data_IF_885582662498
#
_entry.id   IF_885582662498
#
_cell.length_a   1.000
_cell.length_b   1.000
_cell.length_c   1.000
_cell.angle_alpha   90.00
_cell.angle_beta   90.00
_cell.angle_gamma   90.00
#
_symmetry.space_group_name_H-M   'P 1'
#
loop_
_entity.id
_entity.type
_entity.pdbx_description
1 polymer ?
#
# COMPACT_ATOMS: atom_id res chain seq x y z
N UNK A 1 45.50 -11.41 2.92
CA UNK A 1 44.34 -12.01 2.66
C UNK A 1 43.65 -11.26 1.84
N UNK A 2 43.11 -11.89 0.73
CA UNK A 2 42.47 -11.06 -0.35
C UNK A 2 41.33 -11.01 0.11
N UNK A 3 40.87 -9.57 -0.05
CA UNK A 3 39.46 -9.32 -0.09
C UNK A 3 38.74 -10.04 -1.06
N UNK A 4 37.85 -10.67 -0.90
CA UNK A 4 36.57 -10.85 -1.98
C UNK A 4 35.84 -9.83 -1.81
N UNK A 5 35.50 -9.36 -3.14
CA UNK A 5 34.48 -7.93 -3.23
C UNK A 5 33.15 -8.97 -3.58
N UNK A 6 31.87 -8.31 -3.34
CA UNK A 6 31.01 -8.52 -4.40
C UNK A 6 30.54 -7.17 -4.76
N UNK A 7 29.72 -7.57 -6.36
CA UNK A 7 29.17 -6.68 -7.08
C UNK A 7 27.75 -7.20 -7.38
N UNK A 8 27.23 -6.32 -7.74
CA UNK A 8 25.67 -6.48 -8.03
C UNK A 8 25.39 -5.64 -9.30
N UNK A 9 24.87 -6.45 -10.14
CA UNK A 9 24.45 -6.65 -11.23
C UNK A 9 22.69 -6.30 -11.37
N UNK A 10 22.60 -4.78 -11.87
CA UNK A 10 21.16 -5.08 -11.86
C UNK A 10 20.73 -4.52 -13.28
N UNK A 11 18.96 -5.15 -13.49
CA UNK A 11 18.91 -4.50 -14.58
C UNK A 11 17.39 -4.49 -14.07
N UNK A 12 16.83 -3.26 -13.77
CA UNK A 12 15.88 -2.68 -12.55
C UNK A 12 14.15 -3.10 -13.87
N UNK A 13 13.61 -3.93 -13.28
CA UNK A 13 12.08 -4.21 -13.57
C UNK A 13 12.25 -5.82 -13.79
N UNK A 14 13.90 -6.40 -14.01
CA UNK A 14 14.29 -7.31 -14.67
C UNK A 14 14.93 -8.68 -13.69
N UNK A 15 16.42 -7.82 -12.55
CA UNK A 15 16.23 -9.22 -11.90
C UNK A 15 17.57 -8.61 -11.20
N UNK A 16 17.88 -8.92 -10.21
CA UNK A 16 19.27 -8.59 -9.39
C UNK A 16 20.68 -9.61 -9.51
N UNK A 17 21.77 -9.48 -9.93
CA UNK A 17 22.38 -10.53 -9.75
C UNK A 17 24.06 -10.56 -8.76
N UNK A 18 23.95 -10.81 -7.89
CA UNK A 18 25.21 -10.75 -7.01
C UNK A 18 26.69 -11.58 -8.41
N UNK A 19 27.46 -11.43 -7.93
CA UNK A 19 28.43 -11.71 -8.46
C UNK A 19 29.65 -11.32 -7.70
N UNK A 20 31.30 -12.32 -8.00
CA UNK A 20 32.37 -12.25 -6.93
C UNK A 20 33.35 -11.78 -7.22
N UNK A 21 34.27 -10.64 -7.14
CA UNK A 21 35.28 -10.06 -7.56
C UNK A 21 36.35 -11.11 -7.92
N UNK A 22 36.88 -11.79 -9.31
CA UNK A 22 38.13 -12.68 -9.53
C UNK A 22 37.27 -13.84 -10.01
N UNK A 23 36.24 -14.49 -9.75
CA UNK A 23 35.11 -15.30 -10.11
C UNK A 23 34.61 -15.26 -11.54
N UNK A 24 35.24 -16.30 -12.49
CA UNK A 24 34.19 -15.91 -13.46
C UNK A 24 33.23 -16.91 -13.57
N UNK A 25 32.81 -17.30 -12.50
CA UNK A 25 31.16 -17.92 -12.83
C UNK A 25 30.15 -16.91 -12.97
N UNK A 26 29.01 -17.63 -13.74
CA UNK A 26 28.12 -16.49 -13.82
C UNK A 26 27.26 -16.39 -12.46
N UNK A 27 27.15 -15.11 -11.85
CA UNK A 27 26.65 -14.59 -10.69
C UNK A 27 25.32 -15.12 -10.28
N UNK A 28 24.83 -15.46 -9.17
CA UNK A 28 23.84 -15.66 -8.34
C UNK A 28 22.71 -14.64 -8.51
N UNK A 29 21.64 -15.25 -9.66
CA UNK A 29 20.23 -14.41 -9.12
C UNK A 29 20.24 -14.16 -7.99
N UNK A 30 20.28 -13.29 -6.89
CA UNK A 30 19.02 -12.76 -5.93
C UNK A 30 17.78 -12.24 -6.31
N UNK A 31 17.38 -12.29 -7.35
CA UNK A 31 15.96 -11.57 -7.27
C UNK A 31 15.57 -11.83 -8.79
N UNK A 32 14.48 -12.01 -9.29
CA UNK A 32 13.93 -12.26 -10.67
C UNK A 32 12.57 -11.48 -10.21
N UNK A 33 11.93 -10.22 -11.50
CA UNK A 33 10.89 -10.02 -11.33
C UNK A 33 9.55 -10.76 -11.95
N UNK A 34 8.78 -11.14 -11.36
CA UNK A 34 7.79 -12.03 -11.47
C UNK A 34 6.98 -11.26 -12.91
N UNK A 35 6.37 -12.05 -13.84
CA UNK A 35 6.16 -11.88 -15.43
C UNK A 35 5.21 -10.99 -15.18
N UNK A 36 4.52 -10.04 -15.99
CA UNK A 36 3.03 -9.06 -15.84
C UNK A 36 2.31 -10.18 -16.51
N UNK A 37 1.09 -10.14 -16.13
CA UNK A 37 -0.25 -11.24 -16.49
C UNK A 37 -0.45 -11.08 -18.20
N UNK A 38 -1.02 -12.15 -19.02
CA UNK A 38 -0.97 -11.65 -20.23
C UNK A 38 -1.75 -10.24 -20.66
N UNK A 39 -3.07 -10.04 -20.16
CA UNK A 39 -4.28 -9.23 -20.60
C UNK A 39 -3.35 -8.06 -19.75
N UNK A 40 -2.39 -7.73 -19.13
CA UNK A 40 -1.93 -6.99 -18.25
C UNK A 40 -2.32 -5.04 -19.24
N UNK A 41 -2.06 -5.04 -20.29
CA UNK A 41 -2.71 -3.53 -21.18
C UNK A 41 -4.32 -3.33 -21.04
N UNK A 42 -5.18 -4.24 -20.25
CA UNK A 42 -6.82 -3.87 -20.09
C UNK A 42 -6.98 -3.43 -18.42
N UNK A 43 -5.96 -3.94 -17.61
CA UNK A 43 -5.73 -3.83 -16.28
C UNK A 43 -4.34 -3.02 -15.86
N UNK A 44 -4.22 -1.36 -16.51
CA UNK A 44 -3.59 -0.36 -16.09
C UNK A 44 -2.22 -0.54 -16.18
N UNK A 45 -1.67 -2.01 -16.89
CA UNK A 45 -0.14 -2.25 -16.32
C UNK A 45 0.14 -2.85 -15.42
N UNK A 46 -1.18 -3.07 -14.44
CA UNK A 46 -0.84 -3.93 -13.23
C UNK A 46 -0.12 -5.30 -13.29
N UNK A 47 0.44 -5.41 -12.38
CA UNK A 47 1.29 -6.73 -11.39
C UNK A 47 0.18 -7.64 -10.99
N UNK A 48 -0.05 -9.19 -11.25
CA UNK A 48 -1.06 -9.80 -10.16
C UNK A 48 -1.17 -9.52 -8.86
N UNK A 49 0.01 -8.71 -8.13
CA UNK A 49 0.13 -8.51 -7.18
C UNK A 49 -0.46 -7.27 -6.69
N UNK A 50 -0.44 -5.99 -7.84
CA UNK A 50 -1.50 -4.90 -7.63
C UNK A 50 -2.66 -5.36 -8.06
N UNK A 51 -2.92 -6.33 -9.01
CA UNK A 51 -4.40 -6.30 -8.62
C UNK A 51 -5.60 -6.83 -7.76
N UNK A 52 -4.25 -7.73 -6.75
CA UNK A 52 -5.16 -8.39 -5.65
C UNK A 52 -5.00 -7.19 -4.42
N UNK A 53 -4.46 -6.31 -4.74
CA UNK A 53 -4.50 -5.29 -3.08
C UNK A 53 -5.79 -4.23 -2.73
N UNK A 54 -6.81 -4.32 -4.19
CA UNK A 54 -8.11 -3.95 -4.09
C UNK A 54 -9.32 -4.85 -3.91
N UNK A 55 -8.84 -6.45 -3.81
CA UNK A 55 -9.73 -7.64 -3.52
C UNK A 55 -10.25 -7.83 -2.08
N UNK A 56 -11.89 -7.63 -2.30
CA UNK A 56 -12.42 -7.50 -1.05
C UNK A 56 -13.22 -8.76 -0.56
N UNK A 57 -13.26 -9.80 -0.18
CA UNK A 57 -14.17 -10.55 0.56
C UNK A 57 -15.02 -10.34 1.12
N UNK A 58 -16.18 -11.19 1.44
CA UNK A 58 -17.67 -10.61 1.93
C UNK A 58 -17.17 -10.89 3.46
N UNK A 59 -16.12 -11.83 3.79
CA UNK A 59 -15.74 -12.09 5.20
C UNK A 59 -14.53 -11.19 5.59
N UNK A 60 -13.64 -10.37 4.93
CA UNK A 60 -12.99 -9.67 5.19
C UNK A 60 -13.65 -8.32 5.23
N UNK A 61 -14.22 -8.13 4.86
CA UNK A 61 -15.14 -6.54 4.92
C UNK A 61 -15.63 -5.94 6.58
N UNK A 62 -16.09 -7.80 7.41
CA UNK A 62 -16.14 -7.46 8.36
C UNK A 62 -15.56 -7.16 9.90
N UNK A 63 -13.94 -7.28 9.28
CA UNK A 63 -12.84 -6.86 10.06
C UNK A 63 -12.14 -5.56 9.50
N UNK A 64 -12.83 -5.05 8.86
CA UNK A 64 -12.38 -3.60 8.01
C UNK A 64 -12.22 -2.34 8.88
N UNK A 65 -11.30 -1.10 9.04
CA UNK A 65 -12.23 -0.24 9.20
C UNK A 65 -12.81 0.34 8.33
N UNK A 66 -14.11 1.51 8.95
CA UNK A 66 -14.62 2.14 7.61
C UNK A 66 -13.84 2.98 6.29
N UNK A 67 -12.33 2.90 7.36
CA UNK A 67 -11.72 4.23 6.54
C UNK A 67 -10.86 3.08 5.24
N UNK A 68 -10.76 1.57 5.68
CA UNK A 68 -9.95 0.97 4.37
C UNK A 68 -10.51 1.32 3.41
N UNK A 69 -9.05 1.68 2.16
CA UNK A 69 -9.21 2.08 0.75
C UNK A 69 -10.08 1.00 0.37
N UNK A 70 -10.12 -0.20 0.01
CA UNK A 70 -11.02 -1.48 -0.20
C UNK A 70 -12.41 -0.88 -0.22
N UNK A 71 -13.23 -0.08 0.68
CA UNK A 71 -14.26 0.21 1.13
C UNK A 71 -14.82 1.59 0.37
N UNK A 72 -13.70 2.66 0.03
CA UNK A 72 -14.05 3.37 -1.17
C UNK A 72 -15.04 3.29 -2.38
N UNK A 73 -15.87 3.83 -2.13
CA UNK A 73 -17.13 3.22 -3.66
C UNK A 73 -16.44 4.05 -5.04
N UNK A 74 -15.88 5.34 -4.83
CA UNK A 74 -15.61 5.91 -6.39
C UNK A 74 -14.55 4.85 -6.84
N UNK A 75 -13.55 4.77 -5.97
CA UNK A 75 -12.49 2.75 -6.53
C UNK A 75 -13.18 1.82 -6.94
N UNK A 76 -14.20 1.18 -6.52
CA UNK A 76 -15.17 0.43 -6.70
C UNK A 76 -15.80 0.45 -8.05
N UNK A 77 -16.34 1.47 -8.34
CA UNK A 77 -17.43 2.11 -9.31
C UNK A 77 -16.32 1.98 -10.71
N UNK A 78 -15.04 2.69 -10.77
CA UNK A 78 -13.95 2.35 -11.55
C UNK A 78 -13.48 0.69 -11.46
N UNK A 79 -13.59 0.13 -10.95
CA UNK A 79 -12.74 -1.25 -11.35
C UNK A 79 -14.06 -1.77 -11.83
N UNK A 80 -15.44 -1.37 -11.73
CA UNK A 80 -16.56 -2.16 -12.36
C UNK A 80 -16.65 -1.28 -13.55
N UNK A 81 -15.91 -0.62 -13.96
CA UNK A 81 -16.03 0.04 -15.50
C UNK A 81 -17.20 1.11 -15.42
N UNK A 82 -17.88 1.60 -14.58
CA UNK A 82 -18.91 2.32 -14.14
C UNK A 82 -18.01 3.69 -13.64
N UNK A 83 -17.44 4.18 -15.15
CA UNK A 83 -16.86 5.24 -14.86
C UNK A 83 -17.70 7.07 -14.77
N UNK A 84 -19.39 6.75 -14.76
CA UNK A 84 -20.14 7.67 -13.82
C UNK A 84 -19.70 8.06 -12.95
N UNK A 85 -20.49 6.92 -12.17
CA UNK A 85 -20.23 6.74 -10.63
C UNK A 85 -19.14 6.88 -10.24
N UNK A 86 -17.98 6.40 -10.88
CA UNK A 86 -16.98 6.90 -9.66
C UNK A 86 -16.50 8.02 -9.98
N UNK A 87 -16.91 8.92 -11.27
CA UNK A 87 -16.85 10.61 -10.99
C UNK A 87 -17.29 10.78 -9.54
N UNK A 88 -19.19 10.94 -9.78
CA UNK A 88 -19.79 11.41 -8.95
C UNK A 88 -19.29 11.03 -7.55
N UNK A 89 -19.05 9.94 -6.84
CA UNK A 89 -18.93 9.84 -5.93
C UNK A 89 -17.26 10.39 -5.32
N UNK A 90 -16.54 10.19 -6.09
CA UNK A 90 -15.24 10.97 -5.99
C UNK A 90 -15.49 12.48 -5.49
N UNK A 91 -16.85 13.12 -6.55
CA UNK A 91 -17.12 14.29 -6.03
C UNK A 91 -17.54 14.62 -4.61
N UNK A 92 -18.24 13.79 -4.28
CA UNK A 92 -19.04 13.90 -3.15
C UNK A 92 -17.62 13.31 -1.78
N UNK A 93 -16.32 12.50 -1.84
CA UNK A 93 -16.24 12.16 -1.40
C UNK A 93 -14.95 13.38 -0.55
N UNK A 94 -14.22 13.90 -2.19
CA UNK A 94 -13.18 15.18 -1.91
C UNK A 94 -14.21 16.66 -1.68
N UNK A 95 -15.41 16.99 -1.76
CA UNK A 95 -16.47 17.69 -0.60
C UNK A 95 -16.33 17.61 0.75
N UNK A 96 -16.58 16.69 1.03
CA UNK A 96 -17.02 15.71 2.48
C UNK A 96 -15.78 15.94 3.09
N UNK A 97 -14.10 15.24 2.36
CA UNK A 97 -12.72 16.00 2.80
C UNK A 97 -12.75 17.76 3.13
N UNK A 98 -12.53 18.73 1.76
CA UNK A 98 -12.75 19.82 1.96
C UNK A 98 -13.46 20.68 3.54
N UNK A 99 -15.08 20.32 3.55
CA UNK A 99 -15.32 20.53 4.87
C UNK A 99 -15.02 19.92 6.08
N UNK A 100 -14.46 19.09 6.67
CA UNK A 100 -14.06 18.62 7.94
C UNK A 100 -12.49 19.29 7.86
N UNK A 101 -11.79 19.69 6.65
CA UNK A 101 -10.55 19.69 6.75
C UNK A 101 -10.15 21.32 7.96
N UNK A 102 -11.70 21.83 7.93
CA UNK A 102 -11.60 23.25 8.94
C UNK A 102 -11.44 22.65 10.22
N UNK A 103 -11.19 21.42 10.39
CA UNK A 103 -11.09 20.71 11.84
C UNK A 103 -10.10 20.38 12.15
N UNK A 104 -8.96 20.00 13.29
CA UNK A 104 -7.67 19.65 13.57
C UNK A 104 -7.83 18.31 13.58
N UNK A 105 -7.31 18.07 12.26
CA UNK A 105 -6.70 16.00 12.11
C UNK A 105 -6.02 15.67 13.14
N UNK A 106 -6.29 14.72 13.64
CA UNK A 106 -5.58 13.49 14.76
C UNK A 106 -5.19 12.26 13.79
N UNK A 107 -4.26 11.86 13.51
CA UNK A 107 -4.03 10.08 12.97
C UNK A 107 -4.29 9.58 14.06
N UNK A 108 -5.00 8.26 14.12
CA UNK A 108 -5.08 7.00 15.06
C UNK A 108 -4.02 6.33 14.94
N UNK A 109 -3.41 5.64 14.06
CA UNK A 109 -2.52 4.64 13.96
C UNK A 109 -0.73 4.94 13.97
N UNK A 110 -0.46 6.07 13.82
CA UNK A 110 0.74 6.25 13.58
C UNK A 110 0.58 7.81 14.34
N UNK A 111 1.90 7.83 14.85
CA UNK A 111 2.79 8.59 16.02
C UNK A 111 4.08 9.11 15.14
N UNK A 112 4.27 10.59 15.83
CA UNK A 112 5.34 11.50 15.23
C UNK A 112 6.40 10.95 16.21
N UNK A 113 7.90 10.39 15.71
CA UNK A 113 9.07 10.25 16.65
C UNK A 113 9.90 10.64 15.66
N UNK A 114 11.06 11.42 16.36
CA UNK A 114 12.22 11.88 15.78
C UNK A 114 13.40 10.23 15.84
N UNK A 115 14.25 10.09 14.37
CA UNK A 115 15.03 9.44 14.42
C UNK A 115 15.89 9.28 15.07
N UNK A 116 16.69 8.75 16.32
CA UNK A 116 18.37 9.11 17.12
C UNK A 116 19.16 8.66 15.99
N UNK A 117 19.37 8.08 14.98
CA UNK A 117 20.16 8.09 13.84
C UNK A 117 20.33 9.08 12.84
N UNK A 118 19.56 9.17 12.33
CA UNK A 118 19.37 10.68 11.21
C UNK A 118 18.11 11.50 11.56
N UNK A 119 18.10 11.51 12.99
CA UNK A 119 17.43 13.05 13.19
C UNK A 119 16.37 13.48 12.43
N UNK A 120 15.71 12.45 11.34
CA UNK A 120 14.33 13.02 10.76
C UNK A 120 13.46 12.27 11.22
N UNK A 121 12.16 13.04 11.30
CA UNK A 121 11.07 12.88 11.64
C UNK A 121 10.62 11.72 10.78
N UNK A 122 10.13 10.56 11.55
CA UNK A 122 9.30 9.43 10.96
C UNK A 122 7.58 9.47 11.73
N UNK A 123 6.82 8.72 10.91
CA UNK A 123 5.84 8.35 11.29
C UNK A 123 5.69 6.67 11.76
N UNK A 124 5.73 6.74 12.97
CA UNK A 124 6.05 5.53 13.75
C UNK A 124 4.60 4.62 14.35
N UNK A 125 4.45 3.83 13.98
CA UNK A 125 3.02 2.34 13.98
C UNK A 125 3.04 2.71 15.89
N UNK A 126 1.75 3.27 16.18
CA UNK A 126 1.42 3.40 18.03
C UNK A 126 0.78 1.90 18.37
N UNK A 127 0.92 0.78 17.68
CA UNK A 127 0.84 -0.63 17.24
C UNK A 127 -0.60 -0.49 17.98
N UNK A 128 -1.91 0.49 17.94
CA UNK A 128 -3.26 0.34 18.60
C UNK A 128 -3.65 -0.18 17.19
N UNK A 129 -3.77 -0.50 15.91
CA UNK A 129 -4.37 -0.96 14.88
C UNK A 129 -4.75 -2.18 14.84
N UNK A 130 -3.47 -3.40 14.97
CA UNK A 130 -4.21 -4.33 15.27
C UNK A 130 -4.42 -4.95 16.37
N UNK A 131 -4.80 -4.32 17.54
CA UNK A 131 -5.40 -4.54 18.67
C UNK A 131 -6.89 -4.22 18.26
N UNK A 132 -7.55 -2.86 17.97
CA UNK A 132 -8.60 -2.35 17.38
C UNK A 132 -8.84 -3.56 16.67
N UNK A 133 -8.14 -4.26 15.55
CA UNK A 133 -8.40 -5.03 14.60
C UNK A 133 -9.21 -6.45 15.28
N UNK A 134 -8.76 -6.41 16.10
CA UNK A 134 -8.78 -7.79 17.22
C UNK A 134 -10.50 -7.81 17.49
N UNK A 135 -11.07 -6.38 17.92
CA UNK A 135 -11.78 -5.95 18.55
C UNK A 135 -12.90 -5.56 17.35
N UNK A 136 -12.54 -5.93 16.07
CA UNK A 136 -13.39 -5.15 14.94
C UNK A 136 -13.74 -3.86 14.80
N UNK A 137 -13.00 -2.75 15.21
CA UNK A 137 -12.65 -1.52 15.63
C UNK A 137 -13.84 -1.17 15.94
N UNK A 138 -14.85 -2.08 17.34
CA UNK A 138 -15.99 -1.27 18.11
C UNK A 138 -15.00 -0.19 19.09
N UNK A 139 -14.72 -0.30 19.43
CA UNK A 139 -13.96 0.53 20.64
C UNK A 139 -13.18 1.78 20.25
N UNK A 140 -13.43 2.42 18.70
CA UNK A 140 -12.65 3.58 18.72
C UNK A 140 -13.33 4.89 18.31
N UNK A 141 -13.67 5.74 18.91
CA UNK A 141 -14.65 7.11 18.85
C UNK A 141 -14.46 7.79 18.19
N UNK A 142 -12.61 8.09 18.01
CA UNK A 142 -12.40 8.98 16.96
C UNK A 142 -12.30 8.49 15.42
N UNK A 143 -12.73 7.03 15.12
CA UNK A 143 -12.94 6.69 14.10
C UNK A 143 -14.25 7.60 12.88
N UNK A 144 -13.09 8.04 11.62
CA UNK A 144 -13.70 8.30 10.84
C UNK A 144 -14.92 7.29 10.05
N UNK A 145 -15.98 8.12 9.68
CA UNK A 145 -16.98 7.65 9.18
C UNK A 145 -17.14 7.86 7.94
N UNK A 146 -15.79 7.24 6.38
CA UNK A 146 -15.93 8.03 5.60
C UNK A 146 -17.09 7.43 4.50
N UNK A 147 -17.56 6.56 4.29
CA UNK A 147 -18.05 5.75 3.48
C UNK A 147 -19.72 5.18 3.78
N UNK A 148 -20.03 5.50 4.73
CA UNK A 148 -21.81 5.94 5.32
C UNK A 148 -22.47 7.19 5.56
#
# INVERSE_FOLDING_TARGET
MVRKGALFGVQWGIKLILSWYNCRSDGTVLFEAIPPPKDVGKYYGFSQFTCGLNELSSEEKAFLPPTDSRLRPDMRALELGDATKAVACKMALEKAQRTRNEQKHKRLWFEQQQDSMTYTTMWISNGKYWAAKEKQFKDVPDMLQLFT
#
